data_IF_029823851895
#
_entry.id   IF_029823851895
#
_cell.length_a   1.000
_cell.length_b   1.000
_cell.length_c   1.000
_cell.angle_alpha   90.00
_cell.angle_beta   90.00
_cell.angle_gamma   90.00
#
_symmetry.space_group_name_H-M   'P 1'
#
loop_
_entity.id
_entity.type
_entity.pdbx_description
1 polymer ?
#
# COMPACT_ATOMS: atom_id res chain seq x y z
N UNK A 1 32.70 29.82 68.77
CA UNK A 1 32.15 28.95 67.66
C UNK A 1 33.19 29.33 66.28
N UNK A 2 33.87 28.10 66.29
CA UNK A 2 34.77 27.84 65.27
C UNK A 2 34.11 27.55 64.13
N UNK A 3 34.26 28.36 63.12
CA UNK A 3 34.11 28.19 62.01
C UNK A 3 34.93 27.39 61.20
N UNK A 4 34.37 25.59 60.69
CA UNK A 4 35.19 25.30 60.63
C UNK A 4 35.68 25.37 59.05
N UNK A 5 36.67 24.25 58.48
CA UNK A 5 37.57 24.31 57.62
C UNK A 5 36.74 24.52 55.98
N UNK A 6 37.21 25.64 55.49
CA UNK A 6 36.78 25.72 53.96
C UNK A 6 37.13 24.50 53.17
N UNK A 7 35.61 23.92 52.41
CA UNK A 7 36.10 22.40 51.94
C UNK A 7 36.84 22.76 50.38
N UNK A 8 37.86 22.46 50.09
CA UNK A 8 38.53 22.09 48.86
C UNK A 8 37.24 22.19 47.76
N UNK A 9 37.84 23.30 47.02
CA UNK A 9 36.86 23.67 45.56
C UNK A 9 37.09 22.71 45.01
N UNK A 10 35.79 22.10 44.40
CA UNK A 10 35.91 20.73 43.80
C UNK A 10 35.96 21.13 42.55
N UNK A 11 37.18 21.50 41.75
CA UNK A 11 37.44 22.40 40.30
C UNK A 11 36.88 21.22 39.38
N UNK A 12 37.01 20.00 39.33
CA UNK A 12 36.89 19.00 38.14
C UNK A 12 35.17 18.90 37.54
N UNK A 13 34.32 19.01 38.44
CA UNK A 13 32.95 19.60 38.48
C UNK A 13 32.37 20.37 37.49
N UNK A 14 32.78 21.89 37.39
CA UNK A 14 33.25 23.04 36.38
C UNK A 14 33.99 22.82 35.07
N UNK A 15 34.65 22.30 35.29
CA UNK A 15 35.21 22.00 33.71
C UNK A 15 34.87 20.77 33.15
N UNK A 16 34.25 19.81 33.50
CA UNK A 16 33.03 18.48 33.08
C UNK A 16 32.20 19.06 32.13
N UNK A 17 31.35 19.84 33.37
CA UNK A 17 30.09 20.42 33.09
C UNK A 17 29.24 20.26 31.82
N UNK A 18 29.97 21.97 31.30
CA UNK A 18 29.98 22.71 29.81
C UNK A 18 30.12 21.76 29.34
N UNK A 19 31.22 21.02 28.77
CA UNK A 19 30.90 20.42 27.37
C UNK A 19 29.92 18.84 27.80
N UNK A 20 30.04 18.38 28.20
CA UNK A 20 28.74 17.48 28.52
C UNK A 20 27.38 18.23 28.21
N UNK A 21 27.04 19.34 29.03
CA UNK A 21 25.54 20.16 28.64
C UNK A 21 25.87 20.21 27.04
N UNK A 22 26.80 21.14 26.51
CA UNK A 22 26.67 20.92 25.19
C UNK A 22 26.35 20.19 24.01
N UNK A 23 27.70 19.47 24.23
CA UNK A 23 27.57 17.58 23.27
C UNK A 23 25.91 17.57 24.01
N UNK A 24 25.54 16.96 24.85
CA UNK A 24 24.02 16.35 25.20
C UNK A 24 22.86 17.49 24.46
N UNK A 25 22.94 19.16 24.32
CA UNK A 25 21.90 20.00 23.74
C UNK A 25 22.01 19.52 22.37
N UNK A 26 23.37 19.51 21.84
CA UNK A 26 23.25 19.53 20.24
C UNK A 26 23.10 17.98 20.04
N UNK A 27 23.57 16.87 20.75
CA UNK A 27 22.62 15.39 20.69
C UNK A 27 21.21 15.90 20.19
N UNK A 28 20.71 16.32 21.67
CA UNK A 28 18.82 16.41 21.53
C UNK A 28 18.37 17.14 20.12
N UNK A 29 19.17 18.12 19.88
CA UNK A 29 18.75 18.87 18.60
C UNK A 29 18.38 18.13 17.13
N UNK A 30 19.76 16.87 17.43
CA UNK A 30 19.90 16.47 16.17
C UNK A 30 18.50 15.37 16.10
N UNK A 31 18.50 14.72 17.24
CA UNK A 31 16.83 13.49 17.73
C UNK A 31 16.03 14.26 16.98
N UNK A 32 15.92 15.92 17.60
CA UNK A 32 14.29 16.31 17.60
C UNK A 32 14.66 16.21 16.06
N UNK A 33 15.39 17.15 15.13
CA UNK A 33 15.80 17.36 13.90
C UNK A 33 15.23 15.74 13.05
N UNK A 34 15.54 14.43 13.51
CA UNK A 34 15.44 13.22 13.11
C UNK A 34 14.14 12.95 13.19
N UNK A 35 13.50 13.00 14.21
CA UNK A 35 12.54 12.60 15.00
C UNK A 35 11.65 13.64 13.97
N UNK A 36 11.25 15.02 13.55
CA UNK A 36 10.80 15.54 12.67
C UNK A 36 10.96 15.39 11.29
N UNK A 37 12.06 15.19 10.52
CA UNK A 37 12.13 14.40 9.68
C UNK A 37 11.51 12.78 9.31
N UNK A 38 11.86 12.13 10.32
CA UNK A 38 10.82 10.94 10.40
C UNK A 38 9.29 11.20 10.39
N UNK A 39 8.53 11.56 10.78
CA UNK A 39 7.30 12.21 10.84
C UNK A 39 6.90 12.54 9.48
N UNK A 40 7.80 13.70 9.12
CA UNK A 40 7.30 14.32 7.80
C UNK A 40 7.72 13.32 6.51
N UNK A 41 8.44 12.37 6.79
CA UNK A 41 8.55 10.84 5.98
C UNK A 41 7.31 10.46 5.90
N UNK A 42 6.89 9.58 7.06
CA UNK A 42 5.92 8.82 7.58
C UNK A 42 4.55 8.99 6.73
N UNK A 43 4.39 10.48 7.14
CA UNK A 43 2.90 10.85 6.61
C UNK A 43 2.88 10.65 4.99
N UNK A 44 3.63 11.21 4.46
CA UNK A 44 3.67 11.20 2.98
C UNK A 44 4.13 9.43 2.30
N UNK A 45 3.98 8.54 3.17
CA UNK A 45 4.38 7.13 2.77
C UNK A 45 2.92 6.54 2.89
N UNK A 46 2.02 6.65 1.50
CA UNK A 46 0.68 5.74 0.84
C UNK A 46 1.44 4.14 0.74
N UNK A 47 0.95 2.94 1.07
CA UNK A 47 1.45 1.67 1.24
C UNK A 47 0.81 1.75 -0.24
N UNK A 48 1.58 1.07 -1.19
CA UNK A 48 0.59 0.57 -2.80
C UNK A 48 0.91 -0.47 -2.96
N UNK A 49 0.10 -1.72 -3.66
CA UNK A 49 0.70 -2.95 -4.20
C UNK A 49 -0.34 -2.81 -5.55
N UNK A 50 0.97 -4.38 -6.58
CA UNK A 50 0.17 -4.59 -7.54
C UNK A 50 -1.07 -5.60 -7.22
N UNK A 51 -2.54 -5.14 -7.80
CA UNK A 51 -4.08 -5.56 -7.65
C UNK A 51 -3.84 -7.01 -8.93
N UNK A 52 -3.79 -8.04 -8.55
CA UNK A 52 -3.65 -9.01 -9.89
C UNK A 52 -5.05 -9.62 -9.75
N UNK A 53 -5.66 -10.05 -10.88
CA UNK A 53 -6.94 -11.13 -10.70
C UNK A 53 -7.21 -11.66 -12.24
N UNK A 54 -8.28 -12.51 -12.01
CA UNK A 54 -8.54 -12.93 -14.01
C UNK A 54 -9.95 -13.62 -13.70
N UNK A 55 -10.18 -13.48 -15.23
CA UNK A 55 -11.83 -14.05 -15.23
C UNK A 55 -11.52 -15.35 -15.96
N UNK A 56 -12.30 -16.60 -15.79
CA UNK A 56 -12.32 -17.36 -16.88
C UNK A 56 -13.23 -17.16 -17.73
N UNK A 57 -12.69 -17.70 -19.18
CA UNK A 57 -13.81 -17.86 -20.01
C UNK A 57 -13.50 -18.86 -21.31
N UNK A 58 -14.32 -19.15 -22.07
CA UNK A 58 -14.42 -20.09 -23.44
C UNK A 58 -13.17 -20.00 -23.95
N UNK A 59 -12.73 -20.77 -24.60
CA UNK A 59 -11.22 -20.68 -25.15
C UNK A 59 -11.45 -20.38 -26.71
N UNK A 60 -12.56 -20.62 -27.27
CA UNK A 60 -13.08 -20.20 -28.12
C UNK A 60 -13.43 -18.88 -28.67
N UNK A 61 -14.00 -18.46 -27.70
CA UNK A 61 -14.58 -16.84 -27.95
C UNK A 61 -14.09 -16.08 -27.40
N UNK A 62 -12.80 -16.27 -26.04
CA UNK A 62 -12.56 -14.97 -25.06
C UNK A 62 -13.37 -14.32 -24.65
N UNK A 63 -14.91 -15.04 -24.16
CA UNK A 63 -15.79 -14.41 -23.56
C UNK A 63 -16.37 -15.21 -22.46
N UNK A 64 -17.20 -14.11 -21.70
CA UNK A 64 -17.68 -15.38 -20.76
C UNK A 64 -19.28 -14.12 -20.50
N UNK A 65 -20.31 -14.73 -20.09
CA UNK A 65 -21.57 -14.38 -19.72
C UNK A 65 -21.23 -13.87 -18.23
N UNK A 66 -21.61 -12.14 -18.09
CA UNK A 66 -21.56 -11.87 -16.76
C UNK A 66 -23.55 -11.11 -16.57
N UNK A 67 -23.48 -11.38 -15.56
CA UNK A 67 -25.19 -10.75 -15.48
C UNK A 67 -25.55 -9.10 -16.19
N UNK A 68 -26.42 -8.70 -17.17
CA UNK A 68 -26.38 -7.85 -17.70
C UNK A 68 -25.26 -7.71 -19.02
N UNK A 69 -24.69 -8.90 -19.34
CA UNK A 69 -23.99 -9.13 -21.12
C UNK A 69 -23.00 -9.66 -21.07
N UNK A 70 -22.02 -9.60 -21.90
CA UNK A 70 -20.74 -10.21 -22.30
C UNK A 70 -19.52 -9.71 -21.71
N UNK A 71 -18.50 -10.50 -20.93
CA UNK A 71 -17.05 -10.15 -20.71
C UNK A 71 -16.12 -10.50 -21.52
N UNK A 72 -15.43 -9.78 -22.20
CA UNK A 72 -14.61 -10.06 -23.63
C UNK A 72 -13.01 -9.76 -22.78
N UNK A 73 -11.94 -9.85 -24.29
CA UNK A 73 -10.66 -8.97 -23.81
C UNK A 73 -11.04 -7.26 -24.43
N UNK A 74 -11.65 -6.87 -25.12
CA UNK A 74 -12.12 -5.94 -24.89
C UNK A 74 -12.52 -5.13 -23.54
N UNK A 75 -12.85 -5.61 -22.67
CA UNK A 75 -13.28 -5.22 -21.48
C UNK A 75 -12.28 -4.62 -20.30
N UNK A 76 -12.69 -3.74 -19.91
CA UNK A 76 -11.80 -2.41 -18.99
C UNK A 76 -11.90 -2.74 -17.07
N UNK A 77 -10.88 -3.06 -16.83
CA UNK A 77 -11.14 -3.56 -15.26
C UNK A 77 -10.73 -2.15 -14.61
N UNK A 78 -12.11 -1.49 -13.90
CA UNK A 78 -11.58 -0.72 -12.77
C UNK A 78 -11.58 -0.47 -11.79
N UNK A 79 -10.59 -0.58 -10.72
CA UNK A 79 -11.14 -0.26 -9.11
C UNK A 79 -11.04 0.69 -8.77
N UNK A 80 -12.53 0.13 -7.98
CA UNK A 80 -12.59 1.83 -6.82
C UNK A 80 -12.44 1.28 -5.47
N UNK A 81 -12.65 2.15 -4.76
CA UNK A 81 -12.50 2.36 -3.41
C UNK A 81 -14.10 1.96 -2.76
N UNK A 82 -14.08 1.60 -1.47
CA UNK A 82 -15.58 0.96 -1.32
C UNK A 82 -16.21 2.58 -0.76
N UNK A 83 -15.58 3.97 -0.93
CA UNK A 83 -16.29 5.04 -1.16
C UNK A 83 -16.72 5.62 -2.68
N UNK A 84 -16.52 4.54 -3.87
CA UNK A 84 -16.69 4.53 -4.78
C UNK A 84 -15.67 5.42 -5.79
N UNK A 85 -14.58 6.08 -4.88
CA UNK A 85 -13.45 6.75 -5.60
C UNK A 85 -12.49 5.52 -6.61
N UNK A 86 -12.71 6.26 -7.64
CA UNK A 86 -11.89 5.45 -8.70
C UNK A 86 -10.01 5.45 -7.99
N UNK A 87 -9.74 4.07 -8.06
CA UNK A 87 -8.15 3.82 -7.76
C UNK A 87 -7.46 3.93 -9.35
N UNK A 88 -7.92 2.82 -9.83
CA UNK A 88 -7.19 1.93 -10.94
C UNK A 88 -7.67 1.65 -12.13
N UNK A 89 -7.59 1.82 -12.86
CA UNK A 89 -8.06 1.22 -14.75
C UNK A 89 -7.20 0.24 -15.28
N UNK A 90 -7.07 -0.64 -15.81
CA UNK A 90 -6.25 -1.51 -16.58
C UNK A 90 -7.28 -2.25 -17.40
N UNK A 91 -6.70 -2.41 -18.63
CA UNK A 91 -7.33 -3.75 -19.55
C UNK A 91 -7.10 -5.12 -19.31
N UNK A 92 -8.03 -6.11 -20.11
CA UNK A 92 -7.86 -7.61 -19.68
C UNK A 92 -6.76 -8.01 -20.32
N UNK A 93 -5.77 -9.01 -20.25
CA UNK A 93 -5.02 -9.74 -21.04
C UNK A 93 -5.60 -11.06 -21.42
N UNK A 94 -5.41 -11.44 -22.27
CA UNK A 94 -5.71 -13.17 -22.63
C UNK A 94 -4.80 -13.74 -22.27
N UNK A 95 -4.92 -14.90 -21.29
CA UNK A 95 -4.01 -15.85 -21.04
C UNK A 95 -4.42 -17.16 -21.27
N UNK A 96 -3.73 -17.94 -21.48
CA UNK A 96 -4.26 -19.32 -21.60
C UNK A 96 -3.03 -20.29 -20.60
N UNK A 97 -3.18 -21.19 -20.09
CA UNK A 97 -2.37 -22.47 -18.96
C UNK A 97 -3.45 -23.56 -19.82
N UNK A 98 -2.38 -24.56 -19.39
CA UNK A 98 -2.22 -25.97 -19.85
C UNK A 98 -2.33 -26.24 -21.70
N UNK A 99 -1.99 -25.56 -22.40
CA UNK A 99 -2.05 -25.83 -23.84
C UNK A 99 -3.25 -25.46 -24.71
N UNK A 100 -4.32 -24.37 -24.23
CA UNK A 100 -5.30 -23.98 -24.03
C UNK A 100 -6.49 -24.96 -23.97
N UNK A 101 -6.59 -25.52 -22.34
CA UNK A 101 -7.77 -25.75 -21.99
C UNK A 101 -8.02 -25.36 -20.58
N UNK A 102 -7.22 -23.80 -20.30
CA UNK A 102 -7.64 -23.34 -19.78
C UNK A 102 -7.75 -21.48 -19.79
N UNK A 103 -8.44 -20.92 -20.52
CA UNK A 103 -8.42 -19.63 -20.84
C UNK A 103 -8.86 -18.79 -19.65
N UNK A 104 -8.39 -17.69 -19.43
CA UNK A 104 -8.50 -16.61 -18.66
C UNK A 104 -7.87 -15.43 -18.93
N UNK A 105 -8.93 -14.42 -18.76
CA UNK A 105 -8.51 -12.76 -18.96
C UNK A 105 -7.87 -12.80 -17.63
N UNK A 106 -6.28 -11.77 -17.63
CA UNK A 106 -6.13 -11.58 -16.81
C UNK A 106 -5.71 -10.20 -16.30
N UNK A 107 -6.23 -9.65 -15.60
CA UNK A 107 -5.09 -8.23 -15.45
C UNK A 107 -4.39 -7.97 -14.40
N UNK A 108 -3.46 -7.29 -14.55
CA UNK A 108 -2.58 -6.82 -13.20
C UNK A 108 -2.60 -5.35 -13.37
N UNK A 109 -2.59 -4.59 -12.29
CA UNK A 109 -2.07 -3.28 -12.38
C UNK A 109 -1.56 -2.82 -10.82
N UNK A 110 -0.36 -2.08 -11.21
CA UNK A 110 0.68 -1.79 -9.77
C UNK A 110 -0.19 -0.21 -9.83
N UNK A 111 0.16 0.11 -8.41
CA UNK A 111 -0.16 1.44 -7.40
C UNK A 111 -1.59 1.62 -7.38
N UNK A 112 -1.73 0.50 -6.95
CA UNK A 112 -2.90 0.50 -6.33
C UNK A 112 -3.36 0.72 -4.93
N UNK A 113 -3.44 1.93 -4.58
CA UNK A 113 -3.31 2.29 -2.49
C UNK A 113 -4.29 1.43 -1.71
N UNK A 114 -3.33 0.81 -0.47
CA UNK A 114 -3.30 -0.12 0.05
C UNK A 114 -4.11 0.81 1.45
N UNK A 115 -4.22 1.62 1.52
CA UNK A 115 -4.69 2.33 2.38
C UNK A 115 -6.63 2.07 2.77
N UNK A 116 -7.45 1.54 1.61
CA UNK A 116 -8.77 1.35 1.41
C UNK A 116 -8.92 0.18 2.13
N UNK A 117 -10.12 0.16 3.06
CA UNK A 117 -10.67 -1.03 4.26
C UNK A 117 -11.15 -1.95 3.14
N UNK A 118 -11.51 -1.51 1.69
CA UNK A 118 -12.83 -2.54 0.71
C UNK A 118 -12.00 -1.66 -0.61
N UNK A 119 -12.48 -2.66 -1.66
CA UNK A 119 -12.39 -2.78 -2.84
C UNK A 119 -13.17 -3.33 -3.66
N UNK A 120 -13.61 -2.52 -4.62
CA UNK A 120 -15.07 -2.91 -5.93
C UNK A 120 -14.10 -2.71 -7.03
N UNK A 121 -14.13 -3.95 -8.06
CA UNK A 121 -13.89 -4.37 -8.74
C UNK A 121 -14.92 -4.37 -9.96
N UNK A 122 -14.89 -3.20 -10.68
CA UNK A 122 -15.84 -3.63 -11.90
C UNK A 122 -14.95 -4.08 -12.69
N UNK A 123 -15.67 -5.01 -13.66
CA UNK A 123 -15.14 -6.01 -14.99
C UNK A 123 -15.90 -5.62 -15.93
N UNK A 124 -15.57 -4.25 -17.26
CA UNK A 124 -16.65 -3.82 -17.85
C UNK A 124 -17.87 -3.35 -17.29
N UNK A 125 -18.86 -2.81 -18.27
CA UNK A 125 -20.12 -2.17 -17.51
C UNK A 125 -20.61 -3.40 -16.81
N UNK A 126 -20.81 -4.66 -16.62
CA UNK A 126 -21.90 -5.31 -16.43
C UNK A 126 -21.33 -6.06 -15.30
N UNK A 127 -20.23 -6.05 -14.55
CA UNK A 127 -20.18 -7.30 -13.01
C UNK A 127 -19.07 -6.23 -12.66
N UNK A 128 -19.69 -6.55 -11.21
CA UNK A 128 -18.64 -5.58 -9.97
C UNK A 128 -18.60 -6.28 -9.47
N UNK A 129 -18.15 -6.84 -8.55
CA UNK A 129 -17.40 -7.39 -6.90
C UNK A 129 -16.55 -6.73 -6.54
N UNK A 130 -16.91 -6.63 -4.67
CA UNK A 130 -16.37 -5.96 -3.61
C UNK A 130 -15.38 -7.09 -3.12
N UNK A 131 -14.30 -6.88 -3.36
CA UNK A 131 -13.06 -7.70 -3.11
C UNK A 131 -11.79 -7.22 -1.43
N UNK A 132 -11.32 -7.77 -1.10
CA UNK A 132 -10.22 -7.40 -0.09
C UNK A 132 -9.31 -7.02 -0.69
N UNK A 133 -8.38 -5.95 -0.30
CA UNK A 133 -7.11 -5.75 -0.96
C UNK A 133 -6.09 -7.22 -0.84
N UNK A 134 -6.29 -7.91 0.20
CA UNK A 134 -5.62 -9.11 0.60
C UNK A 134 -6.11 -10.68 -0.63
N UNK A 135 -6.53 -9.81 -1.36
CA UNK A 135 -7.24 -11.19 -2.79
C UNK A 135 -7.00 -10.74 -3.71
N UNK A 136 -6.77 -9.35 -3.52
CA UNK A 136 -6.09 -8.77 -5.14
C UNK A 136 -5.53 -8.34 -5.16
N UNK A 137 -4.04 -9.10 -4.04
CA UNK A 137 -2.38 -8.85 -3.71
C UNK A 137 -2.34 -10.29 -4.40
N UNK A 138 -3.13 -11.49 -3.77
CA UNK A 138 -2.87 -12.76 -4.29
C UNK A 138 -3.11 -13.17 -5.34
N UNK A 139 -3.90 -12.26 -5.80
CA UNK A 139 -4.65 -12.95 -7.14
C UNK A 139 -5.97 -13.42 -6.76
N UNK A 140 -7.03 -12.90 -7.69
CA UNK A 140 -8.48 -13.06 -7.28
C UNK A 140 -8.94 -13.64 -8.88
N UNK A 141 -10.06 -15.02 -8.92
CA UNK A 141 -10.48 -14.80 -9.42
C UNK A 141 -12.15 -14.87 -9.65
N UNK A 142 -12.17 -13.94 -10.50
CA UNK A 142 -13.83 -13.52 -10.24
C UNK A 142 -14.63 -14.57 -11.28
N UNK A 143 -15.80 -14.96 -11.10
CA UNK A 143 -16.65 -16.29 -11.85
C UNK A 143 -18.10 -15.20 -12.34
N UNK A 144 -18.31 -14.73 -12.83
CA UNK A 144 -19.21 -14.31 -13.22
C UNK A 144 -20.41 -15.39 -13.66
N UNK A 145 -21.25 -15.17 -12.80
CA UNK A 145 -22.47 -15.92 -12.94
C UNK A 145 -23.97 -15.37 -13.73
N UNK A 146 -24.59 -16.30 -14.50
CA UNK A 146 -25.45 -15.51 -15.35
C UNK A 146 -27.28 -15.91 -14.39
#
# INVERSE_FOLDING_TARGET
MDSGAALPRREWQHKTRVPVIVGTSIAMVVFAALAGLAVVLGINYTPHFTAIGGVPVSCGSWETEANGGTISDKSVVTIYSETGTKLATTPLERHSTDEGRQCVLRFSVDDVDASQSGYVVHVGDTFAQPVSGSALKRGVVFRPTA
#
